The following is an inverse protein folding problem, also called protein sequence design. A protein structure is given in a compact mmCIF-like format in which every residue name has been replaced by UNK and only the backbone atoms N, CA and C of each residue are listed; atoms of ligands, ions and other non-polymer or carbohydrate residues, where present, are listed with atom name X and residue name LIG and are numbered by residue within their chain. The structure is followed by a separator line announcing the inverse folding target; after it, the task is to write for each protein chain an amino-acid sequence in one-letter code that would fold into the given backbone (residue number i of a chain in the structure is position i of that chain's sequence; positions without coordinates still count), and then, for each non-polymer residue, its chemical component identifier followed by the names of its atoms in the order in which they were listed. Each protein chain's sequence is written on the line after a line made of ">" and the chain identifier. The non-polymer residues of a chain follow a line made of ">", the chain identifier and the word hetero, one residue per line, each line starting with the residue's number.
data_IF_877445219660
#
_entry.id   IF_877445219660
#
_cell.length_a   1.000
_cell.length_b   1.000
_cell.length_c   1.000
_cell.angle_alpha   90.00
_cell.angle_beta   90.00
_cell.angle_gamma   90.00
#
_symmetry.space_group_name_H-M   'P 1'
#
loop_
_entity.id
_entity.type
_entity.pdbx_description
1 polymer ?
#
# COMPACT_ATOMS: atom_id res chain seq x y z
N UNK A 1 -14.84 20.40 -31.43
CA UNK A 1 -15.89 19.97 -31.12
C UNK A 1 -15.26 18.37 -30.95
N UNK A 2 -15.48 18.25 -29.36
CA UNK A 2 -15.99 17.09 -29.10
C UNK A 2 -15.69 17.27 -27.76
N UNK A 3 -16.91 17.09 -26.64
CA UNK A 3 -17.49 17.98 -25.39
C UNK A 3 -16.50 16.69 -24.39
N UNK A 4 -15.81 17.45 -23.86
CA UNK A 4 -15.34 17.65 -22.54
C UNK A 4 -16.50 17.88 -21.55
N UNK A 5 -17.04 16.35 -21.15
CA UNK A 5 -18.44 16.55 -20.25
C UNK A 5 -17.99 17.52 -19.21
N UNK A 6 -19.04 18.44 -18.69
CA UNK A 6 -18.69 19.32 -17.91
C UNK A 6 -19.32 19.04 -16.78
N UNK A 7 -19.61 17.45 -16.24
CA UNK A 7 -19.76 17.15 -15.03
C UNK A 7 -18.34 16.85 -14.25
N UNK A 8 -16.91 16.97 -14.75
CA UNK A 8 -15.38 16.24 -14.51
C UNK A 8 -15.15 17.82 -13.18
N UNK A 9 -16.19 18.53 -13.06
CA UNK A 9 -15.49 19.64 -12.27
C UNK A 9 -16.43 19.93 -11.24
N UNK A 10 -16.61 18.94 -10.85
CA UNK A 10 -17.35 18.99 -9.39
C UNK A 10 -16.55 18.23 -8.51
N UNK A 11 -16.56 18.57 -7.25
CA UNK A 11 -16.03 17.57 -6.40
C UNK A 11 -16.86 16.20 -6.06
N UNK A 12 -15.98 14.95 -6.86
CA UNK A 12 -16.64 13.59 -7.26
C UNK A 12 -16.82 13.32 -5.58
N UNK A 13 -17.95 13.66 -5.10
CA UNK A 13 -18.23 13.11 -3.65
C UNK A 13 -18.43 11.38 -3.94
N UNK A 14 -19.45 10.49 -4.88
CA UNK A 14 -19.40 9.83 -5.51
C UNK A 14 -19.36 9.20 -6.46
N UNK A 15 -18.85 7.66 -6.68
CA UNK A 15 -18.71 6.90 -7.94
C UNK A 15 -19.49 6.16 -8.43
N UNK A 16 -19.85 6.27 -9.32
CA UNK A 16 -20.71 4.84 -9.83
C UNK A 16 -20.03 3.67 -10.74
N UNK A 17 -19.99 2.42 -10.13
CA UNK A 17 -19.49 1.68 -10.64
C UNK A 17 -19.47 1.36 -12.78
N UNK A 18 -20.90 1.34 -12.64
CA UNK A 18 -21.25 0.70 -13.80
C UNK A 18 -21.39 2.20 -14.69
N UNK A 19 -20.72 3.01 -14.37
CA UNK A 19 -20.69 4.53 -15.16
C UNK A 19 -18.84 4.11 -15.92
N UNK A 20 -17.82 3.43 -15.62
CA UNK A 20 -16.86 3.25 -15.83
C UNK A 20 -16.58 2.01 -16.26
N UNK A 21 -17.22 1.58 -17.24
CA UNK A 21 -17.03 0.47 -17.99
C UNK A 21 -15.47 -0.47 -18.58
N UNK A 22 -14.61 0.66 -18.35
CA UNK A 22 -13.25 0.41 -18.90
C UNK A 22 -12.30 -0.05 -17.13
N UNK A 23 -13.09 0.12 -16.59
CA UNK A 23 -12.88 -0.19 -14.98
C UNK A 23 -12.43 0.65 -14.16
N UNK A 24 -12.24 0.19 -12.73
CA UNK A 24 -12.11 1.42 -11.87
C UNK A 24 -11.54 0.37 -10.79
N UNK A 25 -10.48 1.22 -10.18
CA UNK A 25 -9.67 0.72 -9.22
C UNK A 25 -9.56 1.53 -8.43
N UNK A 26 -9.41 1.58 -6.99
CA UNK A 26 -9.41 1.88 -5.43
C UNK A 26 -7.98 1.14 -4.79
N UNK A 27 -7.21 2.09 -3.92
CA UNK A 27 -5.94 1.87 -3.17
C UNK A 27 -6.73 2.35 -1.84
N UNK A 28 -6.43 2.40 -0.42
CA UNK A 28 -5.67 3.49 0.41
C UNK A 28 -4.36 4.15 -0.24
N UNK A 29 -3.77 5.18 -0.30
CA UNK A 29 -2.50 5.59 -0.80
C UNK A 29 -1.87 6.11 0.55
N UNK A 30 -0.62 5.11 -0.02
CA UNK A 30 0.79 4.72 1.12
C UNK A 30 1.74 5.70 0.42
N UNK A 31 2.37 6.50 0.93
CA UNK A 31 3.96 6.96 1.17
C UNK A 31 4.65 6.18 0.06
N UNK A 32 5.59 6.81 -0.82
CA UNK A 32 6.84 6.27 -1.66
C UNK A 32 7.64 5.68 -0.83
N UNK A 33 7.70 4.55 -0.90
CA UNK A 33 9.27 3.78 0.07
C UNK A 33 10.45 4.43 -0.63
N UNK A 34 10.68 5.22 -1.92
CA UNK A 34 11.47 5.74 -2.00
C UNK A 34 11.19 7.02 -2.50
N UNK A 35 12.08 8.78 -2.51
CA UNK A 35 11.15 9.87 -3.27
C UNK A 35 12.30 10.53 -3.36
N UNK A 36 13.17 10.91 -4.14
CA UNK A 36 14.25 12.16 -4.53
C UNK A 36 13.31 12.96 -5.23
N UNK A 37 12.07 13.32 -5.98
CA UNK A 37 11.21 14.35 -6.16
C UNK A 37 10.83 15.36 -5.80
N UNK A 38 10.65 15.34 -4.10
CA UNK A 38 9.95 16.36 -2.77
C UNK A 38 8.54 16.43 -3.24
N UNK A 39 7.75 15.70 -3.79
CA UNK A 39 6.42 16.04 -4.22
C UNK A 39 5.25 15.71 -2.73
N UNK A 40 4.63 16.19 -2.36
CA UNK A 40 3.58 16.09 -1.37
C UNK A 40 2.63 14.82 -1.37
N UNK A 41 2.90 14.14 -0.55
CA UNK A 41 2.19 12.93 -0.38
C UNK A 41 1.05 12.61 -0.85
N UNK A 42 -0.15 12.52 -2.13
CA UNK A 42 -0.89 12.37 -2.13
C UNK A 42 -1.98 11.51 -1.36
N UNK A 43 -2.34 11.84 -0.08
CA UNK A 43 -3.19 11.41 1.09
C UNK A 43 -4.35 10.82 0.14
N UNK A 44 -4.98 9.94 1.10
CA UNK A 44 -6.62 9.36 0.83
C UNK A 44 -6.64 7.87 0.29
N UNK A 45 -7.91 7.92 -0.29
CA UNK A 45 -8.51 6.97 -1.12
C UNK A 45 -7.64 7.38 -2.71
N UNK A 46 -7.33 6.20 -3.19
CA UNK A 46 -6.51 6.82 -4.32
C UNK A 46 -7.27 6.40 -5.54
N UNK A 47 -8.09 6.63 -6.29
CA UNK A 47 -8.71 5.99 -7.62
C UNK A 47 -8.22 6.47 -8.89
N UNK A 48 -8.15 5.40 -9.84
CA UNK A 48 -8.51 5.51 -11.20
C UNK A 48 -9.41 5.02 -11.59
N UNK A 49 -10.10 5.82 -12.57
CA UNK A 49 -11.15 5.00 -13.23
C UNK A 49 -10.74 5.73 -15.02
N UNK A 50 -11.78 4.50 -15.86
CA UNK A 50 -11.76 4.37 -17.37
C UNK A 50 -12.88 4.40 -18.25
N UNK A 51 -12.97 4.70 -19.11
CA UNK A 51 -14.43 4.58 -19.65
C UNK A 51 -14.09 3.49 -20.65
N UNK A 52 -12.92 3.29 -20.76
CA UNK A 52 -12.50 1.89 -21.70
C UNK A 52 -11.84 1.79 -21.69
N UNK A 53 -11.00 0.00 -22.04
CA UNK A 53 -10.20 -0.85 -21.15
C UNK A 53 -8.81 -0.41 -21.76
N UNK A 54 -8.55 0.05 -22.65
CA UNK A 54 -7.40 0.74 -23.07
C UNK A 54 -7.67 2.09 -23.21
N UNK A 55 -8.26 2.90 -22.82
CA UNK A 55 -8.38 4.58 -23.01
C UNK A 55 -7.55 5.26 -21.76
N UNK A 56 -7.35 6.23 -22.08
CA UNK A 56 -6.67 7.03 -20.60
C UNK A 56 -7.44 6.71 -19.83
N UNK A 57 -6.69 7.20 -18.52
CA UNK A 57 -7.42 7.06 -17.12
C UNK A 57 -7.97 8.38 -17.54
N UNK A 58 -9.22 8.39 -16.96
CA UNK A 58 -10.21 9.87 -16.71
C UNK A 58 -10.33 10.43 -15.13
N UNK A 59 -10.23 9.55 -14.46
CA UNK A 59 -9.78 9.88 -13.24
C UNK A 59 -8.57 9.17 -12.26
N UNK A 60 -7.46 9.70 -12.07
CA UNK A 60 -6.13 9.58 -11.14
C UNK A 60 -6.29 10.68 -10.21
N UNK A 61 -6.31 10.47 -8.79
CA UNK A 61 -6.40 11.38 -8.17
C UNK A 61 -6.55 10.57 -6.44
N UNK A 62 -6.45 11.18 -5.41
CA UNK A 62 -6.87 10.82 -4.13
C UNK A 62 -7.78 11.59 -3.63
N UNK A 63 -8.64 11.10 -2.84
CA UNK A 63 -9.71 11.36 -1.92
C UNK A 63 -9.82 11.10 -0.31
N UNK A 64 -9.89 12.29 0.25
CA UNK A 64 -10.06 11.53 1.91
C UNK A 64 -11.35 11.06 2.23
N UNK A 65 -12.08 11.19 1.46
CA UNK A 65 -13.08 10.06 1.51
C UNK A 65 -14.20 10.31 0.24
N UNK A 66 -14.66 8.77 -0.32
CA UNK A 66 -15.65 8.70 -1.68
C UNK A 66 -16.33 7.36 -1.36
N UNK A 67 -17.60 8.07 -1.85
CA UNK A 67 -18.52 7.04 -1.80
C UNK A 67 -18.39 6.09 -3.27
N UNK A 68 -18.75 4.64 -3.06
CA UNK A 68 -18.38 4.02 -3.99
C UNK A 68 -19.75 2.89 -3.87
N UNK A 69 -20.32 2.94 -5.77
CA UNK A 69 -21.70 3.05 -5.27
C UNK A 69 -21.90 1.65 -6.94
N UNK A 70 -22.60 0.50 -6.21
CA UNK A 70 -23.05 -0.77 -7.54
C UNK A 70 -24.35 -1.34 -6.98
N UNK A 71 -24.91 -1.34 -8.42
CA UNK A 71 -25.98 -2.25 -8.05
C UNK A 71 -27.25 -1.55 -7.27
N UNK A 72 -27.47 -0.69 -7.06
CA UNK A 72 -28.17 0.04 -5.83
C UNK A 72 -27.59 -0.23 -4.47
N UNK A 73 -26.38 -0.21 -3.81
CA UNK A 73 -25.16 -0.40 -2.52
C UNK A 73 -24.64 0.26 -3.17
N UNK A 74 -24.38 1.24 -2.05
CA UNK A 74 -22.94 2.15 -1.52
C UNK A 74 -22.01 1.49 -0.75
N UNK A 75 -20.82 1.69 -0.46
CA UNK A 75 -19.74 2.32 0.62
C UNK A 75 -19.58 3.37 0.79
N UNK A 76 -18.98 4.04 2.06
CA UNK A 76 -18.16 4.83 2.20
C UNK A 76 -16.53 4.27 2.23
N UNK A 77 -15.58 4.46 1.23
CA UNK A 77 -14.39 4.73 1.68
C UNK A 77 -13.83 5.77 2.21
N UNK A 78 -13.10 5.57 3.53
CA UNK A 78 -12.27 6.71 4.21
C UNK A 78 -11.11 6.66 3.67
N UNK A 79 -10.20 7.50 4.04
CA UNK A 79 -8.54 7.15 4.31
C UNK A 79 -8.15 5.87 5.04
N UNK A 80 -8.89 6.22 6.06
CA UNK A 80 -8.57 5.17 7.57
C UNK A 80 -8.75 4.03 6.88
N UNK A 81 -9.78 3.53 6.56
CA UNK A 81 -10.71 2.28 6.08
C UNK A 81 -9.70 1.74 4.80
N UNK A 82 -9.35 2.69 3.92
CA UNK A 82 -8.54 2.05 2.26
C UNK A 82 -7.17 2.01 3.24
N UNK A 83 -6.41 3.01 3.58
CA UNK A 83 -5.08 2.62 3.98
C UNK A 83 -5.44 1.46 4.87
N UNK A 84 -5.68 1.22 5.66
CA UNK A 84 -5.72 0.21 7.14
C UNK A 84 -6.06 -1.25 6.09
N UNK A 85 -6.84 -1.48 4.84
CA UNK A 85 -7.20 -1.99 4.06
C UNK A 85 -5.98 -2.82 3.26
N UNK A 86 -5.63 -2.06 2.59
CA UNK A 86 -4.45 -1.94 2.09
C UNK A 86 -3.11 -2.78 2.73
N UNK A 87 -2.74 -2.10 4.07
CA UNK A 87 -1.85 -2.61 5.37
C UNK A 87 -1.99 -4.33 4.98
N UNK A 88 -3.60 -4.58 5.61
CA UNK A 88 -3.62 -5.78 6.05
C UNK A 88 -3.40 -6.38 4.93
N UNK A 89 -4.24 -6.21 3.61
CA UNK A 89 -3.96 -7.45 2.15
C UNK A 89 -2.50 -7.38 2.12
N UNK A 90 -1.78 -6.85 2.20
CA UNK A 90 -0.29 -7.06 1.72
C UNK A 90 0.24 -8.40 2.48
N UNK A 91 0.05 -9.07 3.36
CA UNK A 91 0.24 -9.78 4.31
C UNK A 91 -1.00 -11.01 4.57
N UNK A 92 -1.60 -10.94 3.42
CA UNK A 92 -2.81 -12.06 3.07
C UNK A 92 -3.65 -12.66 4.72
N UNK A 93 -3.86 -11.70 5.57
CA UNK A 93 -4.65 -11.95 6.53
C UNK A 93 -5.79 -12.25 6.32
N UNK A 94 -6.89 -12.86 7.36
CA UNK A 94 -8.43 -13.09 6.75
C UNK A 94 -8.81 -11.44 7.26
N UNK A 95 -9.73 -11.05 6.81
CA UNK A 95 -10.26 -9.57 6.72
C UNK A 95 -11.53 -10.10 7.33
N UNK A 96 -12.45 -9.55 7.90
CA UNK A 96 -13.63 -9.41 8.35
C UNK A 96 -14.96 -8.25 8.52
N UNK A 97 -16.05 -8.15 8.33
CA UNK A 97 -16.68 -6.89 8.59
C UNK A 97 -17.34 -7.40 9.73
N UNK A 98 -17.46 -6.27 10.78
CA UNK A 98 -17.79 -6.38 12.30
C UNK A 98 -18.31 -5.42 13.02
N UNK A 99 -19.48 -5.24 13.70
CA UNK A 99 -20.05 -4.49 14.35
C UNK A 99 -19.90 -4.45 15.97
N UNK A 100 -19.53 -3.56 16.47
CA UNK A 100 -19.65 -3.56 17.90
C UNK A 100 -20.88 -4.05 18.69
N UNK A 101 -20.16 -5.19 19.22
CA UNK A 101 -21.58 -5.98 20.04
C UNK A 101 -22.24 -5.13 21.32
N UNK A 102 -21.37 -3.90 22.27
CA UNK A 102 -22.28 -2.79 22.70
C UNK A 102 -22.67 -2.01 21.77
N UNK A 103 -22.06 -0.80 21.16
CA UNK A 103 -22.45 0.18 20.39
C UNK A 103 -23.43 0.30 19.53
N UNK A 104 -22.84 -1.17 18.50
CA UNK A 104 -23.40 -1.23 17.06
C UNK A 104 -22.54 -0.31 15.93
N UNK A 105 -21.55 0.26 15.97
CA UNK A 105 -20.63 1.28 15.57
C UNK A 105 -19.57 0.14 14.44
N UNK A 106 -19.51 0.73 13.70
CA UNK A 106 -18.60 -0.29 12.49
C UNK A 106 -17.19 -0.11 12.91
N UNK A 107 -16.34 -1.38 13.21
CA UNK A 107 -15.39 -1.57 13.63
C UNK A 107 -14.20 -1.19 12.34
N UNK A 108 -13.01 -1.03 12.86
CA UNK A 108 -11.97 -0.99 12.31
C UNK A 108 -10.83 -0.84 12.79
N UNK A 109 -10.05 -1.95 12.50
CA UNK A 109 -8.66 -2.06 12.89
C UNK A 109 -7.73 -1.34 12.19
N UNK A 110 -7.17 0.23 12.24
CA UNK A 110 -6.11 0.75 11.89
C UNK A 110 -4.58 1.07 12.49
N UNK A 111 -3.67 1.23 11.96
CA UNK A 111 -1.90 1.21 12.20
C UNK A 111 -1.61 0.21 12.69
N UNK A 112 -0.80 -0.33 13.36
CA UNK A 112 -0.53 -1.40 14.14
C UNK A 112 -1.47 -2.57 14.17
N UNK A 113 -2.78 -2.73 14.60
CA UNK A 113 -3.97 -3.71 14.34
C UNK A 113 -4.02 -4.01 13.06
N UNK A 114 -4.10 -3.22 12.19
CA UNK A 114 -4.40 -3.13 10.62
C UNK A 114 -3.48 -4.72 10.02
N UNK A 115 -2.31 -4.42 10.68
CA UNK A 115 -0.90 -5.31 10.13
C UNK A 115 -0.81 -6.60 11.53
N UNK A 116 -1.67 -6.54 12.53
CA UNK A 116 -1.34 -7.80 13.85
C UNK A 116 -2.88 -8.69 13.90
N UNK A 117 -3.65 -9.35 13.37
CA UNK A 117 -4.72 -10.49 13.29
C UNK A 117 -5.08 -10.80 14.61
N UNK A 118 -6.04 -10.36 15.70
CA UNK A 118 -6.36 -10.11 16.86
C UNK A 118 -7.40 -11.16 17.29
N UNK A 119 -8.20 -11.50 18.22
CA UNK A 119 -9.46 -11.93 18.82
C UNK A 119 -9.91 -10.42 19.09
N UNK A 120 -9.44 -9.64 20.01
CA UNK A 120 -10.10 -8.54 20.33
C UNK A 120 -10.03 -7.47 19.33
N UNK A 121 -11.48 -6.37 19.05
CA UNK A 121 -11.06 -5.68 18.66
C UNK A 121 -11.93 -4.32 19.48
N UNK A 122 -11.20 -3.13 18.85
CA UNK A 122 -11.49 -1.92 19.90
C UNK A 122 -12.80 -1.31 19.36
N UNK A 123 -13.29 -0.68 19.92
CA UNK A 123 -14.44 0.12 19.33
C UNK A 123 -13.92 2.05 19.48
N UNK A 124 -13.63 2.32 18.28
CA UNK A 124 -13.06 3.71 18.49
C UNK A 124 -14.96 4.88 19.01
N UNK A 125 -15.68 4.35 19.21
CA UNK A 125 -17.19 4.96 19.27
C UNK A 125 -17.07 4.83 20.78
N UNK A 126 -17.02 3.47 21.58
CA UNK A 126 -17.65 3.01 22.92
C UNK A 126 -16.60 3.08 23.58
N UNK A 127 -15.42 2.56 22.86
CA UNK A 127 -14.06 2.02 23.62
C UNK A 127 -14.06 0.84 24.26
N UNK A 128 -15.41 -0.19 24.22
CA UNK A 128 -15.66 -1.48 23.98
C UNK A 128 -14.56 -2.27 23.30
N UNK A 129 -14.44 -3.88 23.64
CA UNK A 129 -13.64 -4.71 22.94
C UNK A 129 -15.27 -5.58 22.35
N UNK A 130 -15.06 -5.64 21.15
CA UNK A 130 -15.88 -7.21 20.24
C UNK A 130 -14.81 -8.56 20.20
N UNK A 131 -15.29 -9.07 20.39
CA UNK A 131 -14.32 -10.53 20.06
C UNK A 131 -14.46 -11.43 19.33
N UNK A 132 -13.69 -12.04 18.02
CA UNK A 132 -14.10 -12.65 17.09
C UNK A 132 -13.21 -14.23 17.50
N UNK A 133 -14.00 -14.83 16.64
CA UNK A 133 -13.96 -16.28 17.21
C UNK A 133 -12.67 -16.84 16.26
N UNK A 134 -12.22 -16.15 15.49
CA UNK A 134 -10.56 -16.91 14.80
C UNK A 134 -9.67 -15.06 14.62
N UNK A 135 -8.45 -15.15 14.47
CA UNK A 135 -7.64 -14.55 14.36
C UNK A 135 -8.11 -13.67 12.78
N UNK A 136 -8.34 -12.39 13.16
CA UNK A 136 -8.55 -11.89 12.10
C UNK A 136 -8.39 -10.38 12.19
N UNK A 137 -8.07 -9.19 10.87
CA UNK A 137 -8.25 -8.26 11.33
C UNK A 137 -9.95 -7.61 10.55
N UNK A 138 -10.30 -6.68 11.38
CA UNK A 138 -11.83 -5.99 11.25
C UNK A 138 -11.57 -5.06 10.38
N UNK A 139 -12.17 -4.99 8.85
CA UNK A 139 -12.09 -4.22 8.23
C UNK A 139 -13.98 -3.65 7.37
N UNK A 140 -14.58 -2.54 7.14
CA UNK A 140 -15.24 -2.85 6.99
C UNK A 140 -16.06 -2.79 5.02
N UNK A 141 -14.39 -2.53 4.35
CA UNK A 141 -14.44 -2.14 2.94
C UNK A 141 -14.74 -3.71 2.72
N UNK A 142 -14.55 -5.42 3.40
CA UNK A 142 -14.75 -6.37 2.73
C UNK A 142 -16.22 -6.32 2.28
N UNK A 143 -16.93 -6.32 3.30
CA UNK A 143 -18.62 -6.01 2.77
C UNK A 143 -18.77 -5.84 1.55
N UNK A 144 -18.31 -4.49 1.43
CA UNK A 144 -18.15 -4.40 -0.25
C UNK A 144 -17.58 -4.90 -1.58
N UNK A 145 -16.87 -5.34 -1.16
CA UNK A 145 -15.52 -6.47 -2.13
C UNK A 145 -16.83 -8.23 -2.40
N UNK A 146 -17.42 -8.47 -1.31
CA UNK A 146 -18.48 -9.74 -1.00
C UNK A 146 -19.77 -9.25 -2.12
N UNK A 147 -20.22 -7.72 -2.24
CA UNK A 147 -21.25 -7.34 -3.34
C UNK A 147 -20.69 -7.05 -4.49
N UNK A 148 -19.83 -6.94 -4.68
CA UNK A 148 -18.68 -7.41 -5.83
C UNK A 148 -18.85 -8.68 -6.24
N UNK A 149 -18.68 -9.38 -5.63
CA UNK A 149 -18.40 -10.98 -5.89
C UNK A 149 -16.78 -11.07 -5.74
N UNK A 150 -16.34 -10.07 -5.12
CA UNK A 150 -14.37 -10.04 -5.18
C UNK A 150 -13.35 -10.47 -3.56
N UNK A 151 -14.30 -11.46 -3.16
CA UNK A 151 -13.83 -11.48 -1.53
C UNK A 151 -12.51 -12.08 -1.47
N UNK A 152 -11.89 -12.37 -2.48
CA UNK A 152 -10.37 -12.28 -2.63
C UNK A 152 -9.22 -10.98 -2.13
N UNK A 153 -8.89 -10.90 -0.85
CA UNK A 153 -7.85 -10.48 -0.26
C UNK A 153 -6.97 -10.03 -1.14
N UNK A 154 -5.64 -10.98 -2.18
CA UNK A 154 -5.04 -10.82 -2.79
C UNK A 154 -5.76 -11.66 -4.16
N UNK A 155 -5.97 -10.93 -4.75
CA UNK A 155 -6.68 -11.54 -6.59
C UNK A 155 -5.42 -12.10 -7.24
N UNK A 156 -5.13 -12.77 -7.85
CA UNK A 156 -4.08 -13.37 -8.90
C UNK A 156 -4.08 -12.24 -9.87
N UNK A 157 -2.67 -11.73 -9.79
CA UNK A 157 -1.89 -10.71 -10.42
C UNK A 157 -0.89 -11.30 -11.73
N UNK A 158 -0.63 -10.16 -12.15
CA UNK A 158 0.22 -10.34 -13.05
C UNK A 158 1.75 -9.55 -12.78
N UNK A 159 2.48 -10.55 -13.08
CA UNK A 159 3.82 -9.47 -13.94
C UNK A 159 4.23 -9.16 -14.51
N UNK A 160 4.60 -7.85 -14.83
CA UNK A 160 4.51 -7.36 -16.28
C UNK A 160 6.26 -7.15 -17.08
N UNK A 161 5.88 -8.24 -18.74
CA UNK A 161 7.68 -8.21 -18.04
C UNK A 161 8.13 -7.00 -18.48
N UNK A 162 8.29 -5.66 -18.04
CA UNK A 162 9.28 -5.08 -18.25
C UNK A 162 10.16 -4.55 -17.12
N UNK A 163 11.14 -3.71 -17.72
CA UNK A 163 12.56 -3.61 -16.80
C UNK A 163 12.83 -2.16 -16.57
N UNK A 164 12.96 -1.71 -15.76
CA UNK A 164 13.90 -0.15 -16.21
C UNK A 164 15.09 -0.11 -14.98
N UNK A 165 15.46 0.96 -15.13
CA UNK A 165 17.00 1.20 -14.97
C UNK A 165 16.86 2.61 -14.68
N UNK A 166 16.63 2.98 -13.19
CA UNK A 166 16.85 4.47 -12.81
C UNK A 166 18.11 5.01 -12.31
N UNK A 167 18.71 6.20 -13.00
CA UNK A 167 19.61 7.44 -12.81
C UNK A 167 19.19 8.78 -13.13
N UNK A 168 20.18 9.05 -12.35
CA UNK A 168 20.02 10.78 -12.68
C UNK A 168 20.12 11.40 -14.06
N UNK A 169 21.39 10.44 -14.92
CA UNK A 169 21.78 10.74 -15.83
C UNK A 169 20.03 10.95 -16.58
N UNK A 170 19.22 9.84 -16.68
CA UNK A 170 18.10 9.63 -17.30
C UNK A 170 16.88 10.53 -16.94
N UNK A 171 16.72 10.73 -15.45
CA UNK A 171 15.42 10.78 -14.98
C UNK A 171 16.30 12.61 -13.83
N UNK A 172 16.42 13.33 -14.32
CA UNK A 172 17.28 14.39 -13.56
C UNK A 172 16.26 15.40 -12.70
N UNK A 173 15.49 14.65 -12.74
CA UNK A 173 14.03 15.56 -11.91
C UNK A 173 13.59 14.84 -10.86
N UNK A 174 14.42 13.59 -10.45
CA UNK A 174 14.25 12.25 -9.67
C UNK A 174 12.66 11.30 -10.15
N UNK A 175 12.97 10.39 -9.21
CA UNK A 175 11.44 9.37 -8.84
C UNK A 175 11.24 9.35 -7.53
N UNK A 176 10.10 8.43 -7.95
CA UNK A 176 9.29 7.95 -7.03
C UNK A 176 8.71 6.60 -7.22
N UNK A 177 8.84 5.33 -5.77
CA UNK A 177 8.98 4.28 -6.00
C UNK A 177 8.17 3.29 -5.04
N UNK A 178 6.76 2.86 -5.17
CA UNK A 178 5.94 2.24 -4.40
C UNK A 178 5.73 0.60 -4.22
N UNK A 179 5.96 -0.16 -3.06
CA UNK A 179 5.23 -1.64 -3.92
C UNK A 179 3.72 -1.55 -4.13
N UNK A 180 3.71 -2.47 -5.31
CA UNK A 180 2.30 -2.21 -6.10
C UNK A 180 1.31 -3.24 -5.18
N UNK A 181 0.42 -2.62 -4.32
CA UNK A 181 -0.33 -2.88 -3.63
C UNK A 181 -1.93 -3.81 -4.17
N UNK A 182 -2.41 -4.91 -4.16
CA UNK A 182 -3.58 -5.19 -4.31
C UNK A 182 -4.43 -4.05 -3.93
N UNK A 183 -5.34 -3.76 -5.09
CA UNK A 183 -6.60 -2.90 -5.05
C UNK A 183 -7.42 -3.17 -3.78
N UNK A 184 -8.29 -2.18 -3.63
CA UNK A 184 -9.76 -3.10 -2.76
C UNK A 184 -10.49 -3.07 -3.83
N UNK A 185 -10.72 -2.31 -5.10
CA UNK A 185 -11.82 -2.81 -5.96
C UNK A 185 -10.65 -2.13 -7.45
N UNK A 186 -10.82 -3.37 -7.95
CA UNK A 186 -10.85 -3.79 -9.43
C UNK A 186 -11.96 -4.09 -10.21
N UNK A 187 -12.40 -3.57 -11.11
CA UNK A 187 -13.48 -4.10 -11.94
C UNK A 187 -13.40 -4.15 -13.70
N UNK A 188 -12.03 -3.74 -14.27
CA UNK A 188 -11.46 -4.23 -15.08
C UNK A 188 -11.12 -5.55 -15.46
N UNK A 189 -11.57 -6.15 -16.79
CA UNK A 189 -11.54 -7.50 -16.98
C UNK A 189 -10.28 -7.89 -17.17
N UNK A 190 -9.09 -7.37 -17.51
CA UNK A 190 -8.13 -7.21 -17.93
C UNK A 190 -7.66 -7.77 -15.90
N UNK A 191 -6.57 -9.06 -15.61
CA UNK A 191 -5.62 -9.10 -14.59
C UNK A 191 -5.27 -7.77 -14.35
N UNK A 192 -4.87 -7.77 -12.78
CA UNK A 192 -4.25 -6.20 -12.17
C UNK A 192 -2.68 -6.91 -12.62
N UNK A 193 -2.04 -5.64 -12.65
CA UNK A 193 -0.09 -5.70 -12.31
C UNK A 193 0.29 -5.80 -10.97
N UNK A 194 1.06 -6.52 -10.82
CA UNK A 194 1.92 -6.46 -9.72
C UNK A 194 3.16 -6.63 -9.76
N UNK A 195 3.85 -5.56 -8.80
CA UNK A 195 5.48 -5.41 -9.09
C UNK A 195 5.91 -4.35 -8.46
N UNK A 196 6.67 -3.50 -8.82
CA UNK A 196 7.20 -2.24 -8.15
C UNK A 196 6.73 -1.13 -9.09
N UNK A 197 5.75 -0.18 -8.97
CA UNK A 197 5.20 1.18 -9.23
C UNK A 197 6.49 2.04 -9.39
N UNK A 198 6.63 2.85 -10.56
CA UNK A 198 7.47 3.86 -10.28
C UNK A 198 6.99 4.82 -11.13
N UNK A 199 7.39 6.27 -10.58
CA UNK A 199 7.68 7.45 -11.03
C UNK A 199 8.46 7.90 -11.55
N UNK A 200 9.13 8.59 -12.60
CA UNK A 200 10.07 9.39 -12.99
C UNK A 200 10.08 10.44 -13.50
N UNK A 201 10.83 11.87 -13.36
CA UNK A 201 10.60 13.02 -14.01
C UNK A 201 11.91 13.43 -14.94
N UNK A 202 11.90 14.43 -15.71
CA UNK A 202 12.67 15.00 -16.69
C UNK A 202 13.12 15.99 -15.92
N UNK A 203 14.11 16.89 -16.68
CA UNK A 203 14.91 17.77 -16.08
C UNK A 203 13.84 18.87 -15.53
N UNK A 204 12.75 19.35 -16.35
CA UNK A 204 11.74 19.84 -16.32
C UNK A 204 10.46 19.56 -15.37
N UNK A 205 11.23 18.90 -14.07
CA UNK A 205 10.11 18.05 -13.17
C UNK A 205 8.46 17.70 -14.22
N UNK A 206 8.55 17.44 -15.29
CA UNK A 206 7.67 16.42 -15.63
C UNK A 206 7.52 15.23 -15.32
N UNK A 207 6.28 14.72 -14.86
CA UNK A 207 6.33 13.05 -15.02
C UNK A 207 6.45 12.46 -16.13
N UNK A 208 7.48 11.86 -16.85
CA UNK A 208 7.83 10.66 -17.67
C UNK A 208 8.00 9.29 -17.59
N UNK A 209 7.78 9.04 -16.23
CA UNK A 209 7.73 7.48 -16.43
C UNK A 209 6.37 7.22 -15.27
N UNK A 210 5.60 6.21 -15.34
CA UNK A 210 4.33 6.20 -14.53
C UNK A 210 3.91 4.84 -15.12
N UNK A 211 4.49 3.76 -14.60
CA UNK A 211 4.06 2.48 -14.71
C UNK A 211 4.81 1.65 -13.71
N UNK A 212 4.34 0.13 -14.10
CA UNK A 212 4.88 -1.26 -13.10
C UNK A 212 5.90 -2.07 -13.93
N UNK A 213 6.64 -2.23 -13.37
CA UNK A 213 7.89 -3.11 -13.76
C UNK A 213 8.35 -4.48 -12.56
N UNK A 214 8.45 -5.26 -13.42
CA UNK A 214 9.01 -6.67 -12.80
C UNK A 214 10.07 -6.50 -12.31
N UNK A 215 10.97 -5.36 -12.78
CA UNK A 215 12.54 -5.32 -12.57
C UNK A 215 12.84 -3.84 -12.41
N UNK A 216 13.50 -3.39 -11.04
CA UNK A 216 13.62 -2.12 -11.02
C UNK A 216 15.29 -2.01 -10.24
N UNK A 217 16.09 -1.00 -11.46
CA UNK A 217 17.36 -0.96 -10.94
C UNK A 217 17.56 0.48 -10.60
N UNK A 218 18.34 0.51 -9.86
CA UNK A 218 18.88 1.65 -9.09
C UNK A 218 20.56 1.87 -8.66
N UNK A 219 21.50 2.44 -9.56
CA UNK A 219 22.59 2.57 -9.18
C UNK A 219 22.78 0.75 -9.06
N UNK A 220 23.00 0.09 -9.81
CA UNK A 220 23.31 -1.24 -10.22
C UNK A 220 22.66 -2.08 -9.05
N UNK A 221 21.48 -1.87 -8.21
CA UNK A 221 20.91 -2.43 -7.29
C UNK A 221 19.57 -2.75 -7.80
N UNK A 222 19.45 -4.30 -7.74
CA UNK A 222 18.01 -4.50 -7.94
C UNK A 222 17.15 -4.64 -7.26
N UNK A 223 15.99 -3.94 -7.09
CA UNK A 223 15.24 -3.90 -5.58
C UNK A 223 14.46 -5.32 -6.21
N UNK A 224 13.74 -5.68 -4.50
CA UNK A 224 13.35 -7.29 -4.38
C UNK A 224 11.37 -6.13 -4.16
N UNK A 225 10.91 -7.05 -5.17
CA UNK A 225 9.59 -6.51 -4.93
C UNK A 225 9.04 -6.76 -3.27
N UNK A 226 9.01 -8.00 -3.06
CA UNK A 226 8.50 -8.63 -1.75
C UNK A 226 8.65 -6.92 -0.60
N UNK A 227 10.14 -6.78 -0.10
CA UNK A 227 11.24 -6.40 0.74
C UNK A 227 10.72 -4.56 0.39
N UNK A 228 10.38 -3.93 -0.88
CA UNK A 228 10.24 -2.66 -1.17
C UNK A 228 8.38 -3.19 -0.59
N UNK A 229 7.13 -3.45 -0.84
CA UNK A 229 6.06 -3.77 -0.45
C UNK A 229 5.67 -3.51 1.12
N UNK A 230 6.76 -4.43 1.94
CA UNK A 230 6.82 -5.08 2.95
C UNK A 230 7.18 -3.51 3.64
N UNK A 231 8.33 -2.89 2.94
CA UNK A 231 8.81 -1.80 3.50
C UNK A 231 8.07 -0.57 3.61
N UNK A 232 6.96 -0.50 2.43
CA UNK A 232 5.69 0.52 2.99
C UNK A 232 4.72 0.54 3.80
N UNK A 233 4.79 -0.55 4.32
CA UNK A 233 4.13 -0.92 5.23
C UNK A 233 4.22 -0.24 6.81
N UNK A 234 5.82 -1.07 6.73
CA UNK A 234 6.67 -0.60 7.78
C UNK A 234 7.06 0.65 7.98
N UNK A 235 7.39 1.51 6.84
CA UNK A 235 7.46 2.67 6.92
C UNK A 235 5.81 3.70 7.30
N UNK A 236 4.80 3.20 6.75
CA UNK A 236 3.58 4.03 7.32
C UNK A 236 2.95 4.19 8.57
N UNK A 237 3.79 2.62 9.78
CA UNK A 237 3.28 2.51 10.72
C UNK A 237 4.68 3.13 12.14
N UNK A 238 4.07 4.46 12.25
CA UNK A 238 5.13 5.06 13.26
C UNK A 238 6.09 3.94 14.12
N UNK A 239 4.85 3.29 15.04
CA UNK A 239 5.23 2.29 16.21
C UNK A 239 6.69 1.47 15.70
N UNK A 240 6.74 1.14 14.39
CA UNK A 240 7.50 0.18 13.93
C UNK A 240 9.09 0.68 13.27
N UNK A 241 8.65 2.73 13.64
CA UNK A 241 10.28 3.32 13.31
C UNK A 241 11.30 2.79 13.67
N UNK A 242 11.10 2.31 15.30
CA UNK A 242 12.13 2.32 16.24
C UNK A 242 12.94 0.68 16.18
N UNK A 243 12.14 -0.02 15.57
CA UNK A 243 12.43 -1.64 15.22
C UNK A 243 12.74 -1.75 13.97
N UNK A 244 12.74 -1.03 13.05
CA UNK A 244 13.27 -1.32 11.79
C UNK A 244 14.37 -1.02 11.17
N UNK A 245 15.34 -2.40 11.11
CA UNK A 245 16.60 -2.16 10.68
C UNK A 245 16.75 -2.99 9.93
N UNK A 246 17.95 -2.77 8.81
CA UNK A 246 18.62 -3.82 8.16
C UNK A 246 20.02 -5.10 8.93
N UNK A 247 19.75 -5.85 8.90
CA UNK A 247 20.20 -6.94 9.70
C UNK A 247 21.09 -7.57 8.47
N UNK A 248 22.02 -8.03 8.93
CA UNK A 248 22.71 -9.60 8.12
C UNK A 248 22.60 -10.61 9.03
N UNK A 249 22.90 -11.70 8.68
CA UNK A 249 23.42 -12.88 9.80
C UNK A 249 24.66 -13.15 10.04
N UNK A 250 24.72 -13.48 10.89
CA UNK A 250 26.00 -13.09 11.57
C UNK A 250 27.36 -13.91 11.24
N UNK A 251 26.53 -15.58 11.15
CA UNK A 251 27.22 -16.59 10.31
C UNK A 251 27.68 -16.31 8.51
N UNK A 252 26.77 -16.22 7.98
CA UNK A 252 27.03 -16.17 5.95
C UNK A 252 26.97 -14.70 5.55
N UNK A 253 27.01 -13.62 6.15
CA UNK A 253 26.66 -12.09 6.11
C UNK A 253 25.24 -11.81 4.91
N UNK A 254 24.33 -13.06 4.95
CA UNK A 254 23.32 -12.86 4.20
C UNK A 254 22.44 -11.62 4.90
N UNK A 255 21.99 -11.03 3.74
CA UNK A 255 20.62 -9.51 4.85
C UNK A 255 19.62 -10.75 4.80
N UNK A 256 18.89 -10.41 6.33
CA UNK A 256 18.38 -11.09 6.41
C UNK A 256 16.71 -10.57 6.77
N UNK A 257 15.86 -11.02 5.70
CA UNK A 257 14.35 -10.45 5.52
C UNK A 257 13.30 -10.99 6.44
N UNK A 258 12.82 -10.40 7.19
CA UNK A 258 11.54 -10.52 7.97
C UNK A 258 10.33 -10.59 7.11
N UNK A 259 9.50 -11.98 6.92
CA UNK A 259 8.60 -12.35 6.40
C UNK A 259 7.34 -12.75 7.29
N UNK A 260 6.15 -12.72 6.80
CA UNK A 260 4.59 -12.37 7.33
C UNK A 260 4.67 -11.61 8.45
N UNK A 261 4.44 -12.34 9.59
CA UNK A 261 3.89 -11.60 10.98
C UNK A 261 5.19 -10.98 11.60
N UNK A 262 6.43 -11.69 11.58
CA UNK A 262 7.50 -10.97 11.52
C UNK A 262 8.54 -10.05 10.99
N UNK A 263 7.59 -9.69 10.40
CA UNK A 263 7.79 -8.31 9.19
C UNK A 263 7.52 -7.09 9.88
N UNK A 264 6.06 -7.72 10.86
CA UNK A 264 5.37 -6.48 11.30
C UNK A 264 5.62 -6.32 13.17
N UNK A 265 6.08 -7.43 13.75
CA UNK A 265 5.80 -7.58 15.10
C UNK A 265 7.80 -7.43 15.82
N UNK A 266 8.08 -6.57 16.36
CA UNK A 266 9.48 -6.95 16.55
C UNK A 266 10.15 -7.99 17.56
N UNK A 267 10.74 -8.80 16.85
CA UNK A 267 11.26 -10.20 17.79
C UNK A 267 12.82 -10.33 17.70
N UNK A 268 13.16 -10.74 18.70
CA UNK A 268 14.75 -11.61 19.12
C UNK A 268 14.92 -12.68 18.41
N UNK A 269 14.28 -13.38 18.05
CA UNK A 269 14.78 -14.47 17.20
C UNK A 269 14.91 -14.50 15.83
N UNK A 270 15.93 -14.97 14.83
CA UNK A 270 15.70 -14.68 13.17
C UNK A 270 15.64 -16.28 13.26
N UNK A 271 15.72 -16.36 11.72
CA UNK A 271 16.56 -17.38 11.07
C UNK A 271 16.51 -17.12 9.88
N UNK A 272 17.98 -16.97 9.51
CA UNK A 272 18.44 -16.60 7.78
C UNK A 272 17.79 -17.85 7.10
N UNK A 273 17.77 -17.42 5.80
CA UNK A 273 17.09 -18.27 4.92
C UNK A 273 18.06 -18.77 4.01
N UNK A 274 19.10 -17.94 3.67
CA UNK A 274 20.64 -18.41 3.04
C UNK A 274 21.34 -19.86 3.66
N UNK A 275 21.56 -19.49 5.44
CA UNK A 275 22.21 -20.60 5.41
C UNK A 275 21.35 -21.19 7.19
N UNK A 276 20.24 -20.98 6.74
CA UNK A 276 19.72 -21.47 8.39
C UNK A 276 20.10 -21.35 9.90
N UNK A 277 20.82 -20.24 9.75
CA UNK A 277 21.74 -19.96 11.04
C UNK A 277 20.48 -19.15 11.88
N UNK A 278 20.31 -19.55 13.03
CA UNK A 278 19.44 -19.12 13.75
C UNK A 278 19.95 -18.58 15.07
N UNK A 279 19.91 -16.80 14.67
CA UNK A 279 20.62 -16.16 15.64
C UNK A 279 19.97 -15.27 16.43
N UNK A 280 19.89 -13.77 17.60
CA UNK A 280 19.39 -13.31 18.47
C UNK A 280 20.06 -11.89 17.98
N UNK A 281 18.80 -10.68 18.10
CA UNK A 281 19.13 -9.61 18.04
C UNK A 281 18.43 -8.99 19.18
N UNK A 282 18.09 -7.61 19.66
CA UNK A 282 17.11 -7.03 20.14
C UNK A 282 15.94 -7.07 19.94
N UNK A 283 14.95 -6.55 20.34
CA UNK A 283 13.71 -6.68 19.46
C UNK A 283 13.37 -5.64 18.34
N UNK A 284 13.69 -6.62 16.99
CA UNK A 284 13.90 -5.53 15.65
C UNK A 284 13.14 -6.61 14.87
N UNK A 285 13.30 -6.08 13.69
CA UNK A 285 12.38 -6.19 12.48
C UNK A 285 13.94 -5.98 11.36
N UNK A 286 13.66 -7.06 10.56
CA UNK A 286 14.48 -6.82 9.54
C UNK A 286 14.14 -6.71 7.89
N UNK A 287 14.58 -5.65 7.58
CA UNK A 287 14.17 -5.39 5.93
C UNK A 287 15.45 -5.00 5.37
N UNK A 288 16.21 -5.44 4.46
CA UNK A 288 17.46 -5.48 3.58
C UNK A 288 17.29 -4.30 2.81
N UNK A 289 16.16 -3.71 2.13
CA UNK A 289 15.45 -2.77 1.33
C UNK A 289 16.14 -1.60 2.48
N UNK A 290 16.22 -1.32 3.30
CA UNK A 290 16.48 -0.13 4.02
C UNK A 290 17.61 0.35 3.68
N UNK A 291 18.78 -0.18 3.66
CA UNK A 291 20.14 -0.43 3.66
C UNK A 291 20.13 -0.03 2.11
N UNK A 292 19.28 -0.65 1.48
CA UNK A 292 19.42 -0.67 -0.62
C UNK A 292 18.95 1.43 -0.85
N UNK A 293 17.95 1.19 0.24
CA UNK A 293 17.87 2.60 -0.28
C UNK A 293 18.26 4.27 0.96
N UNK A 294 19.39 3.58 1.79
CA UNK A 294 20.08 4.46 2.44
C UNK A 294 21.60 4.23 1.87
N UNK A 295 21.77 3.54 1.13
CA UNK A 295 23.20 3.82 0.10
C UNK A 295 22.84 5.05 -0.89
N UNK A 296 22.05 4.70 -1.73
CA UNK A 296 21.13 5.98 -2.57
C UNK A 296 21.31 7.37 -1.94
N UNK A 297 20.54 7.27 -0.67
CA UNK A 297 20.38 8.79 -0.16
C UNK A 297 21.85 9.12 0.01
N UNK A 298 22.97 8.41 0.88
CA UNK A 298 24.47 8.84 0.46
C UNK A 298 24.81 9.39 -0.59
N UNK A 299 24.54 8.57 -1.50
CA UNK A 299 25.11 9.44 -2.94
C UNK A 299 24.56 10.30 -3.77
N UNK A 300 24.07 10.88 -3.34
CA UNK A 300 24.21 12.77 -3.60
C UNK A 300 22.39 12.85 -4.25
N UNK A 301 21.29 12.00 -3.11
CA UNK A 301 20.05 12.03 -3.93
C UNK A 301 19.10 13.04 -3.10
N UNK A 302 19.29 13.47 -1.89
CA UNK A 302 18.60 13.89 -0.70
C UNK A 302 17.01 13.35 -0.89
N UNK A 303 16.94 12.12 0.13
CA UNK A 303 15.50 11.80 0.02
C UNK A 303 14.95 12.24 1.14
N UNK A 304 13.31 12.42 0.66
CA UNK A 304 12.22 13.10 1.67
C UNK A 304 11.91 12.16 2.52
N UNK A 305 11.86 11.87 3.93
CA UNK A 305 11.01 11.49 4.57
C UNK A 305 9.19 11.91 4.48
N UNK A 306 8.73 11.19 3.86
CA UNK A 306 7.35 11.62 3.73
C UNK A 306 7.09 11.24 5.30
N UNK A 307 5.71 12.11 6.20
CA UNK A 307 5.25 11.96 7.32
C UNK A 307 4.75 10.69 7.13
N UNK A 308 4.73 10.13 8.38
CA UNK A 308 4.05 8.50 8.54
C UNK A 308 2.63 9.14 8.50
N UNK A 309 1.90 7.29 8.03
CA UNK A 309 0.62 8.16 8.39
C UNK A 309 -0.39 8.30 9.93
N UNK A 310 -0.62 9.28 10.05
CA UNK A 310 -1.02 9.80 11.09
C UNK A 310 -2.92 9.33 11.44
N UNK A 311 -3.59 9.03 12.05
CA UNK A 311 -5.08 8.27 12.06
C UNK A 311 -5.68 9.93 12.73
N UNK A 312 -6.85 10.24 12.24
CA UNK A 312 -7.73 11.61 12.78
C UNK A 312 -7.75 11.89 14.55
N UNK A 313 -7.36 10.36 15.12
CA UNK A 313 -8.08 10.59 16.41
C UNK A 313 -6.87 10.36 17.45
N UNK A 314 -5.28 10.85 16.68
CA UNK A 314 -4.33 10.32 17.36
C UNK A 314 -3.98 12.11 17.85
N UNK A 315 -4.41 12.38 18.34
CA UNK A 315 -4.43 14.38 19.14
C UNK A 315 -5.71 14.21 20.07
#
# INVERSE_FOLDING_TARGET
>A
MSDLNPQLNKPLSAIELSDFPGGVAAWGALPAVFDSHDQAFDRGVHIHARFNESGKKIIDKSFSEIEVRWQGKSVLLTEDSAVSYTMSSIFDFVIVSRYCDHCGAELLDKGLSAVRPSFDHYCDQCGEVTVTNERCVVNPIILFKEWLGDVQVQRPSIRPARTIKLDYDRFPGGFQIWGSNPSIIWTAKRPEESAIHVHAYNGENKRVVDNTYSEVWIDDVLLDIEMVRVLQIQRAIPELHHHLFSINCPECNHPHFDKGLHSVIPHQRHQCDACQHVFTTPKHISNPCIASLDKLTTFNHGVFEHESISYANDL
#
